data_IF_337890692894
#
_entry.id   IF_337890692894
#
_cell.length_a   1.000
_cell.length_b   1.000
_cell.length_c   1.000
_cell.angle_alpha   90.00
_cell.angle_beta   90.00
_cell.angle_gamma   90.00
#
_symmetry.space_group_name_H-M   'P 1'
#
loop_
_entity.id
_entity.type
_entity.pdbx_description
1 polymer ?
#
# COMPACT_ATOMS: atom_id res chain seq x y z
N UNK A 1 -14.81 -15.22 -7.28
CA UNK A 1 -14.52 -14.28 -7.67
C UNK A 1 -14.33 -13.10 -6.54
N UNK A 2 -13.54 -13.33 -5.80
CA UNK A 2 -12.92 -12.52 -3.86
C UNK A 2 -12.52 -10.97 -4.31
N UNK A 3 -13.26 -9.80 -4.10
CA UNK A 3 -12.95 -8.34 -3.86
C UNK A 3 -12.53 -8.36 -2.84
N UNK A 4 -10.62 -8.26 -2.95
CA UNK A 4 -10.33 -7.74 -1.97
C UNK A 4 -10.27 -6.09 -2.02
N UNK A 5 -11.01 -5.91 -0.72
CA UNK A 5 -11.43 -4.36 -0.34
C UNK A 5 -10.43 -4.03 0.29
N UNK A 6 -9.09 -2.87 -0.02
CA UNK A 6 -8.08 -2.53 1.09
C UNK A 6 -9.11 -1.68 2.44
N UNK A 7 -9.19 -2.24 3.18
CA UNK A 7 -9.74 -1.28 4.47
C UNK A 7 -8.93 -0.76 5.45
N UNK A 8 -8.05 -0.66 4.45
CA UNK A 8 -6.94 0.18 5.47
C UNK A 8 -6.55 2.06 5.15
N UNK A 9 -7.64 1.94 3.94
CA UNK A 9 -7.82 3.88 3.15
C UNK A 9 -8.92 3.64 3.58
N UNK A 10 -9.06 4.74 5.11
CA UNK A 10 -9.73 5.16 5.80
C UNK A 10 -10.72 6.54 5.49
N UNK A 11 -9.60 7.10 4.72
CA UNK A 11 -10.62 9.00 4.61
C UNK A 11 -10.95 8.85 3.36
N UNK A 12 -11.86 9.90 3.31
CA UNK A 12 -12.53 9.78 1.72
C UNK A 12 -11.68 10.41 0.87
N UNK A 13 -10.62 10.85 0.95
CA UNK A 13 -8.86 11.72 0.42
C UNK A 13 -8.58 10.03 -0.19
N UNK A 14 -8.46 8.84 0.54
CA UNK A 14 -7.64 7.95 0.50
C UNK A 14 -7.94 7.16 -1.02
N UNK A 15 -6.66 6.99 -1.74
CA UNK A 15 -7.66 6.21 -3.44
C UNK A 15 -6.05 4.78 -2.95
N UNK A 16 -7.05 3.84 -3.42
CA UNK A 16 -6.84 2.63 -3.77
C UNK A 16 -7.15 2.42 -5.49
N UNK A 17 -6.16 1.93 -6.30
CA UNK A 17 -5.73 1.94 -7.14
C UNK A 17 -4.95 0.50 -7.91
N UNK A 18 -5.16 -0.44 -8.84
CA UNK A 18 -4.79 -1.53 -9.10
C UNK A 18 -4.22 -1.07 -10.35
N UNK A 19 -2.68 -1.36 -10.51
CA UNK A 19 -1.95 -0.26 -11.32
C UNK A 19 -2.10 -1.91 -12.82
N UNK A 20 -1.85 -2.96 -12.58
CA UNK A 20 -1.86 -3.43 -13.50
C UNK A 20 -1.04 -4.91 -13.14
N UNK A 21 -1.68 -6.11 -13.57
CA UNK A 21 -1.61 -7.49 -13.10
C UNK A 21 -1.62 -7.87 -11.34
N UNK A 22 -0.15 -7.54 -10.94
CA UNK A 22 -0.11 -8.27 -9.30
C UNK A 22 -0.08 -6.76 -8.45
N UNK A 23 0.36 -5.18 -9.31
CA UNK A 23 -0.07 -4.18 -8.75
C UNK A 23 -0.65 -3.07 -8.27
N UNK A 24 -0.52 -3.23 -6.98
CA UNK A 24 -1.25 -2.33 -6.52
C UNK A 24 -0.38 -0.51 -5.49
N UNK A 25 -1.29 0.15 -5.72
CA UNK A 25 -1.21 1.73 -5.01
C UNK A 25 -2.22 2.22 -4.20
N UNK A 26 -1.85 2.86 -3.24
CA UNK A 26 -2.17 3.58 -2.64
C UNK A 26 -2.08 5.07 -2.15
N UNK A 27 -2.72 5.87 -2.58
CA UNK A 27 -2.43 7.42 -2.41
C UNK A 27 -2.64 7.47 -1.14
N UNK A 28 -2.20 8.44 -0.29
CA UNK A 28 -2.49 9.11 0.98
C UNK A 28 -2.31 10.28 1.13
N UNK A 29 -3.04 11.45 0.89
CA UNK A 29 -3.06 12.79 0.92
C UNK A 29 -2.65 12.91 2.54
N UNK A 30 -2.08 13.77 2.76
CA UNK A 30 -2.20 14.66 3.97
C UNK A 30 -1.16 13.67 4.94
N UNK A 31 -0.71 12.96 4.41
CA UNK A 31 -0.22 11.51 5.59
C UNK A 31 1.26 11.83 5.35
N UNK A 32 1.82 12.06 6.62
CA UNK A 32 3.08 12.06 6.87
C UNK A 32 4.31 10.18 6.26
N UNK A 33 5.34 10.17 6.67
CA UNK A 33 6.01 9.24 6.53
C UNK A 33 5.55 7.85 7.78
N UNK A 34 5.63 8.28 8.59
CA UNK A 34 5.33 7.97 9.77
C UNK A 34 3.89 7.17 9.92
N UNK A 35 2.82 7.30 9.15
CA UNK A 35 2.00 7.19 9.04
C UNK A 35 1.46 6.13 7.99
N UNK A 36 2.04 6.91 6.66
CA UNK A 36 1.95 6.21 6.04
C UNK A 36 3.08 4.66 5.98
N UNK A 37 3.58 4.60 6.21
CA UNK A 37 4.63 2.98 6.98
C UNK A 37 3.53 2.11 8.05
N UNK A 38 3.03 3.14 8.87
CA UNK A 38 2.04 2.42 9.67
C UNK A 38 0.65 1.79 8.96
N UNK A 39 0.28 2.43 7.78
CA UNK A 39 -1.02 2.41 6.64
C UNK A 39 -0.42 0.88 6.29
N UNK A 40 0.93 1.11 5.51
CA UNK A 40 1.60 0.13 4.68
C UNK A 40 1.72 -1.31 5.45
N UNK A 41 1.97 -1.65 6.71
CA UNK A 41 2.60 -2.58 7.51
C UNK A 41 1.01 -3.11 8.03
N UNK A 42 0.12 -2.10 8.19
CA UNK A 42 -1.43 -2.49 8.60
C UNK A 42 -2.05 -3.64 7.09
N UNK A 43 -1.41 -3.04 6.03
CA UNK A 43 -2.09 -3.17 4.73
C UNK A 43 -0.72 -4.87 4.81
N UNK A 44 0.17 -4.97 4.58
CA UNK A 44 0.94 -6.08 4.81
C UNK A 44 0.48 -6.92 5.59
N UNK A 45 -0.19 -6.96 6.91
CA UNK A 45 -0.56 -8.10 8.09
C UNK A 45 -1.69 -8.39 7.77
N UNK A 46 -2.83 -7.57 7.58
CA UNK A 46 -3.58 -8.23 6.95
C UNK A 46 -3.87 -9.02 5.81
N UNK A 47 -3.06 -8.75 5.20
CA UNK A 47 -2.76 -9.37 3.39
C UNK A 47 -2.57 -11.67 3.89
N UNK A 48 -1.66 -11.39 4.70
CA UNK A 48 -0.92 -12.03 5.56
C UNK A 48 -2.08 -12.84 6.30
N UNK A 49 -2.40 -11.99 7.00
CA UNK A 49 -3.64 -12.98 8.14
C UNK A 49 -5.14 -13.15 7.47
N UNK A 50 -5.27 -13.38 6.08
CA UNK A 50 -6.08 -13.49 5.35
C UNK A 50 -6.09 -15.08 5.41
N UNK A 51 -4.49 -15.22 5.39
CA UNK A 51 -4.58 -17.20 5.36
C UNK A 51 -5.01 -17.55 3.57
N UNK A 52 -4.18 -17.23 2.98
CA UNK A 52 -4.95 -17.84 1.58
C UNK A 52 -3.75 -18.82 1.24
N UNK A 53 -4.36 -19.31 0.79
CA UNK A 53 -3.26 -20.91 0.26
C UNK A 53 -2.49 -20.27 -0.93
N UNK A 54 -1.25 -20.71 -1.12
CA UNK A 54 -0.53 -20.29 -2.14
C UNK A 54 0.05 -21.34 -2.23
N UNK A 55 0.09 -22.43 -3.23
CA UNK A 55 0.78 -23.62 -2.97
C UNK A 55 1.62 -23.28 -3.74
N UNK A 56 3.49 -24.06 -3.30
CA UNK A 56 4.00 -23.79 -4.32
C UNK A 56 5.14 -22.63 -4.03
N UNK A 57 4.58 -21.73 -3.04
CA UNK A 57 5.32 -20.63 -2.71
C UNK A 57 6.00 -21.04 -0.98
N UNK A 58 6.60 -19.87 -1.22
CA UNK A 58 7.83 -20.66 -0.14
C UNK A 58 7.18 -20.45 1.36
N UNK A 59 6.31 -19.62 1.38
CA UNK A 59 5.36 -19.17 2.86
C UNK A 59 3.83 -19.74 2.58
N UNK A 60 3.99 -20.63 1.45
CA UNK A 60 2.62 -21.56 1.78
C UNK A 60 1.59 -20.52 1.67
N UNK A 61 1.24 -19.28 1.29
CA UNK A 61 0.11 -18.43 1.93
C UNK A 61 1.07 -17.52 0.82
N UNK A 62 -0.42 -16.36 0.24
CA UNK A 62 -0.21 -15.78 -0.28
C UNK A 62 0.26 -14.18 0.59
N UNK A 63 1.23 -13.49 0.10
CA UNK A 63 2.11 -12.23 0.92
C UNK A 63 1.96 -11.25 -0.31
N UNK A 64 2.15 -9.65 0.41
CA UNK A 64 2.66 -9.10 -0.28
C UNK A 64 3.45 -8.09 0.41
N UNK A 65 4.71 -7.12 -0.72
CA UNK A 65 5.35 -6.13 -0.20
C UNK A 65 4.88 -5.05 -1.00
N UNK A 66 5.56 -3.83 0.31
CA UNK A 66 4.87 -2.85 0.21
C UNK A 66 5.96 -1.75 0.46
N UNK A 67 6.47 -0.77 -0.49
CA UNK A 67 6.89 -0.08 -0.20
C UNK A 67 5.68 1.82 0.33
N UNK A 68 6.85 2.67 0.72
CA UNK A 68 6.27 3.58 1.25
C UNK A 68 7.07 5.06 0.65
N UNK A 69 6.86 5.89 -0.04
CA UNK A 69 7.30 7.10 -0.29
C UNK A 69 6.27 8.54 -0.21
N UNK A 70 6.63 9.85 0.41
CA UNK A 70 5.99 11.09 0.67
C UNK A 70 6.73 11.73 -0.56
N UNK A 71 6.13 13.00 -0.37
CA UNK A 71 7.11 14.05 -0.83
C UNK A 71 6.01 15.02 -0.18
N UNK A 72 6.66 16.65 -0.33
CA UNK A 72 5.72 18.00 0.78
C UNK A 72 5.77 18.79 -0.88
N UNK A 73 5.40 19.32 -0.63
CA UNK A 73 5.21 20.56 -2.38
C UNK A 73 6.90 21.32 -1.81
N UNK A 74 7.53 21.61 -0.69
CA UNK A 74 8.85 22.23 -0.49
C UNK A 74 9.39 21.40 -1.33
N UNK A 75 9.52 20.56 -1.37
CA UNK A 75 10.58 19.22 -2.46
C UNK A 75 10.47 19.28 -3.93
N UNK A 76 9.04 20.32 -4.00
CA UNK A 76 9.54 20.60 -5.83
C UNK A 76 10.23 21.87 -6.05
N UNK A 77 10.69 22.70 -5.33
CA UNK A 77 11.64 23.93 -5.79
C UNK A 77 12.94 23.33 -4.80
N UNK A 78 13.19 22.91 -5.56
CA UNK A 78 14.89 23.19 -5.71
C UNK A 78 15.35 22.83 -6.97
N UNK A 79 15.94 24.39 -7.48
CA UNK A 79 16.59 24.56 -9.00
C UNK A 79 17.37 23.88 -9.86
N UNK A 80 16.60 23.69 -11.31
CA UNK A 80 18.07 23.39 -11.86
C UNK A 80 18.15 25.09 -12.41
N UNK A 81 19.62 25.43 -12.04
CA UNK A 81 19.99 27.02 -12.23
C UNK A 81 21.30 26.92 -12.85
#
# INVERSE_FOLDING_TARGET
MSRISPTAARRSSDITARFGGEEFAVLLPDTDGDTAIAIAQKIRTSIRDLGMLHEGSEHEIVTATLGATGFTRETAVSNAA
#
